data_IF_161428173988
#
_entry.id   IF_161428173988
#
_cell.length_a   1.000
_cell.length_b   1.000
_cell.length_c   1.000
_cell.angle_alpha   90.00
_cell.angle_beta   90.00
_cell.angle_gamma   90.00
#
_symmetry.space_group_name_H-M   'P 1'
#
loop_
_entity.id
_entity.type
_entity.pdbx_description
1 polymer ?
#
# COMPACT_ATOMS: atom_id res chain seq x y z
N UNK A 1 25.43 20.27 -25.68
CA UNK A 1 24.32 19.68 -24.42
C UNK A 1 22.96 20.45 -24.50
N UNK A 2 22.05 20.23 -25.57
CA UNK A 2 20.86 21.31 -25.38
C UNK A 2 20.19 20.97 -23.95
N UNK A 3 20.18 22.09 -23.18
CA UNK A 3 19.60 22.11 -21.72
C UNK A 3 17.54 22.18 -22.28
N UNK A 4 17.76 20.96 -22.04
CA UNK A 4 16.14 20.12 -21.87
C UNK A 4 15.23 21.45 -21.04
N UNK A 5 14.08 21.96 -21.38
CA UNK A 5 13.56 22.85 -20.56
C UNK A 5 12.71 22.16 -20.21
N UNK A 6 12.98 21.79 -18.77
CA UNK A 6 11.78 21.10 -17.64
C UNK A 6 11.03 22.41 -16.32
N UNK A 7 10.23 22.26 -16.23
CA UNK A 7 9.53 23.10 -15.46
C UNK A 7 8.43 21.72 -13.86
N UNK A 8 8.31 22.62 -12.80
CA UNK A 8 7.53 21.86 -12.22
C UNK A 8 6.07 22.31 -11.80
N UNK A 9 5.10 21.59 -11.91
CA UNK A 9 3.49 22.19 -11.77
C UNK A 9 2.59 21.21 -10.66
N UNK A 10 1.85 21.90 -9.62
CA UNK A 10 1.09 20.97 -9.36
C UNK A 10 -0.26 20.77 -9.56
N UNK A 11 -0.96 21.46 -10.60
CA UNK A 11 -1.78 20.95 -11.51
C UNK A 11 -1.42 19.88 -12.61
N UNK A 12 -2.58 18.89 -12.60
CA UNK A 12 -2.19 18.10 -13.32
C UNK A 12 -2.39 18.45 -15.00
N UNK A 13 -1.44 18.19 -15.99
CA UNK A 13 -1.62 18.34 -16.99
C UNK A 13 -2.83 18.12 -17.97
N UNK A 14 -3.85 18.86 -18.73
CA UNK A 14 -4.61 18.79 -19.80
C UNK A 14 -4.90 17.30 -20.04
N UNK A 15 -3.89 17.31 -20.77
CA UNK A 15 -3.84 15.87 -21.35
C UNK A 15 -3.98 14.51 -20.55
N UNK A 16 -3.05 14.73 -19.29
CA UNK A 16 -3.34 13.74 -18.10
C UNK A 16 -4.88 13.58 -18.13
N UNK A 17 -5.64 14.48 -17.90
CA UNK A 17 -6.81 14.69 -17.25
C UNK A 17 -7.86 14.34 -18.18
N UNK A 18 -7.16 14.27 -19.15
CA UNK A 18 -8.50 13.48 -21.02
C UNK A 18 -7.92 12.07 -20.37
N UNK A 19 -6.74 11.83 -20.55
CA UNK A 19 -6.62 10.54 -19.94
C UNK A 19 -6.78 10.06 -19.29
N UNK A 20 -7.14 10.13 -17.97
CA UNK A 20 -7.48 10.07 -16.38
C UNK A 20 -9.32 10.00 -17.07
N UNK A 21 -9.84 10.91 -17.51
CA UNK A 21 -11.74 10.66 -17.71
C UNK A 21 -11.35 9.39 -18.75
N UNK A 22 -11.03 9.51 -19.84
CA UNK A 22 -11.11 8.35 -20.92
C UNK A 22 -11.09 7.07 -19.89
N UNK A 23 -10.05 6.54 -18.87
CA UNK A 23 -9.78 5.68 -17.84
C UNK A 23 -11.07 5.56 -17.19
N UNK A 24 -11.54 6.59 -16.70
CA UNK A 24 -13.22 6.28 -15.98
C UNK A 24 -14.32 6.09 -16.41
N UNK A 25 -14.22 6.34 -17.48
CA UNK A 25 -15.62 5.86 -18.56
C UNK A 25 -15.24 4.88 -19.19
N UNK A 26 -14.03 4.11 -19.03
CA UNK A 26 -13.95 3.35 -20.23
C UNK A 26 -14.44 1.81 -19.57
N UNK A 27 -14.48 1.98 -18.61
CA UNK A 27 -15.16 0.66 -18.02
C UNK A 27 -16.21 1.03 -16.11
N UNK A 28 -17.14 0.56 -16.77
CA UNK A 28 -18.29 0.50 -15.27
C UNK A 28 -17.71 0.04 -14.34
N UNK A 29 -16.80 0.40 -13.17
CA UNK A 29 -16.62 0.42 -11.79
C UNK A 29 -17.54 -0.80 -11.12
N UNK A 30 -16.83 -2.67 -11.05
CA UNK A 30 -17.22 -3.23 -10.50
C UNK A 30 -17.45 -3.05 -8.90
N UNK A 31 -18.25 -2.46 -8.32
CA UNK A 31 -18.55 -1.91 -7.36
C UNK A 31 -19.63 -3.09 -6.50
N UNK A 32 -20.48 -3.81 -7.21
CA UNK A 32 -21.32 -5.11 -6.79
C UNK A 32 -21.07 -6.06 -5.65
N UNK A 33 -21.59 -5.57 -4.40
CA UNK A 33 -21.62 -6.47 -3.48
C UNK A 33 -20.26 -5.94 -2.34
N UNK A 34 -19.54 -4.88 -2.96
CA UNK A 34 -18.36 -4.02 -2.11
C UNK A 34 -19.20 -2.79 -1.39
N UNK A 35 -18.71 -2.41 -0.41
CA UNK A 35 -18.85 -1.40 0.73
C UNK A 35 -17.61 -0.29 0.31
N UNK A 36 -18.14 0.48 -0.52
CA UNK A 36 -17.29 1.76 -1.15
C UNK A 36 -17.56 2.87 -0.39
N UNK A 37 -18.47 2.88 0.27
CA UNK A 37 -19.02 4.15 1.20
C UNK A 37 -18.35 3.85 2.47
N UNK A 38 -18.29 2.44 2.91
CA UNK A 38 -17.27 2.13 4.41
C UNK A 38 -16.05 2.35 3.88
N UNK A 39 -15.54 1.91 2.70
CA UNK A 39 -14.07 2.40 2.26
C UNK A 39 -13.62 3.61 2.29
N UNK A 40 -14.30 4.62 1.96
CA UNK A 40 -14.42 5.88 1.55
C UNK A 40 -14.67 6.74 2.93
N UNK A 41 -15.50 5.75 4.06
CA UNK A 41 -15.95 6.74 5.35
C UNK A 41 -14.54 6.45 6.31
N UNK A 42 -13.78 5.36 5.89
CA UNK A 42 -12.56 4.88 6.91
C UNK A 42 -11.36 5.87 6.59
N UNK A 43 -11.23 5.59 5.29
CA UNK A 43 -9.87 6.43 4.79
C UNK A 43 -10.60 8.19 5.29
N UNK A 44 -11.84 8.42 5.17
CA UNK A 44 -12.29 10.21 5.62
C UNK A 44 -11.87 10.21 7.12
N UNK A 45 -12.11 9.26 7.93
CA UNK A 45 -11.80 9.32 9.54
C UNK A 45 -10.80 9.56 9.97
N UNK A 46 -9.42 9.49 9.02
CA UNK A 46 -7.92 10.26 9.25
C UNK A 46 -8.07 11.28 8.34
N UNK A 47 -9.13 11.82 7.87
CA UNK A 47 -8.73 13.14 7.04
C UNK A 47 -7.83 12.87 5.51
N UNK A 48 -8.03 11.55 4.99
CA UNK A 48 -7.61 11.19 4.54
C UNK A 48 -8.62 11.23 2.82
N UNK A 49 -8.15 12.23 1.66
CA UNK A 49 -9.01 11.97 0.83
C UNK A 49 -8.74 10.85 -0.48
N UNK A 50 -9.70 9.89 -0.29
CA UNK A 50 -9.22 8.86 -1.77
C UNK A 50 -9.60 9.88 -2.81
N UNK A 51 -8.64 9.16 -3.92
CA UNK A 51 -8.78 9.57 -5.27
C UNK A 51 -9.64 8.91 -5.93
N UNK A 52 -10.13 8.94 -7.16
CA UNK A 52 -10.89 7.74 -8.08
C UNK A 52 -10.06 6.68 -8.05
N UNK A 53 -10.90 6.16 -8.26
CA UNK A 53 -10.23 4.30 -8.54
C UNK A 53 -11.62 3.76 -10.16
N UNK A 54 -10.81 2.10 -10.60
CA UNK A 54 -11.32 1.75 -11.32
C UNK A 54 -11.48 0.44 -10.81
N UNK A 55 -12.12 -0.36 -10.19
CA UNK A 55 -12.31 -1.88 -10.02
C UNK A 55 -12.77 -2.49 -11.49
N UNK A 56 -11.90 -3.31 -11.43
CA UNK A 56 -12.04 -4.32 -12.65
C UNK A 56 -11.92 -5.86 -12.70
N UNK A 57 -12.64 -6.69 -13.34
CA UNK A 57 -11.94 -8.11 -13.87
C UNK A 57 -11.56 -8.47 -14.98
N UNK A 58 -11.04 -9.80 -14.82
CA UNK A 58 -9.84 -9.94 -15.78
C UNK A 58 -10.32 -9.85 -17.19
N UNK A 59 -11.75 -10.16 -17.43
CA UNK A 59 -12.76 -9.64 -18.67
C UNK A 59 -12.24 -8.05 -18.96
N UNK A 60 -12.19 -7.24 -18.40
CA UNK A 60 -12.49 -6.10 -18.39
C UNK A 60 -11.05 -5.13 -19.35
N UNK A 61 -9.91 -6.44 -18.90
CA UNK A 61 -8.17 -6.04 -19.06
C UNK A 61 -8.24 -5.83 -20.50
N UNK A 62 -8.96 -6.37 -22.05
CA UNK A 62 -8.07 -5.70 -23.55
C UNK A 62 -8.61 -4.74 -23.22
N UNK A 63 -9.98 -4.22 -23.12
CA UNK A 63 -10.18 -2.48 -23.26
C UNK A 63 -10.25 -1.72 -22.32
N UNK A 64 -9.29 -2.31 -20.98
CA UNK A 64 -8.10 -1.11 -19.98
C UNK A 64 -7.08 -0.76 -21.39
N UNK A 65 -6.92 -1.97 -21.54
CA UNK A 65 -5.17 -1.63 -22.73
C UNK A 65 -5.20 -0.58 -23.76
N UNK A 66 -6.26 -0.66 -24.51
CA UNK A 66 -6.73 0.30 -25.73
C UNK A 66 -7.29 1.62 -24.95
N UNK A 67 -7.47 2.25 -23.87
CA UNK A 67 -7.54 3.22 -23.39
C UNK A 67 -6.09 4.29 -23.79
N UNK A 68 -5.05 3.32 -23.11
CA UNK A 68 -3.83 4.13 -23.23
C UNK A 68 -3.26 3.63 -23.51
N UNK A 69 -2.71 2.95 -24.37
CA UNK A 69 -2.23 2.10 -25.81
C UNK A 69 -0.13 2.21 -25.49
N UNK A 70 -0.19 3.48 -25.39
CA UNK A 70 1.17 4.20 -25.28
C UNK A 70 1.50 4.09 -23.73
N UNK A 71 0.87 3.86 -22.64
CA UNK A 71 1.69 4.49 -21.46
C UNK A 71 2.23 2.38 -20.82
N UNK A 72 3.77 2.61 -21.21
CA UNK A 72 4.19 1.26 -20.78
C UNK A 72 4.20 0.47 -19.23
N UNK A 73 3.80 1.63 -18.41
CA UNK A 73 3.75 1.32 -16.97
C UNK A 73 2.54 0.58 -16.81
N UNK A 74 1.62 1.36 -17.47
CA UNK A 74 0.14 0.40 -17.48
C UNK A 74 -0.07 -0.90 -18.09
N UNK A 75 0.71 -0.47 -19.26
CA UNK A 75 0.24 -1.88 -20.14
C UNK A 75 1.08 -3.50 -19.07
N UNK A 76 1.97 -2.81 -18.75
CA UNK A 76 2.93 -3.57 -17.90
C UNK A 76 1.84 -4.30 -16.89
N UNK A 77 1.56 -3.49 -16.00
CA UNK A 77 0.75 -3.95 -14.73
C UNK A 77 -0.72 -4.74 -15.37
N UNK A 78 -0.73 -4.17 -16.36
CA UNK A 78 -2.43 -5.27 -16.80
C UNK A 78 -1.76 -6.27 -17.00
N UNK A 79 -0.49 -6.57 -18.01
CA UNK A 79 -0.06 -7.59 -18.47
C UNK A 79 0.35 -9.06 -17.22
N UNK A 80 1.27 -8.38 -15.86
CA UNK A 80 1.34 -8.78 -14.45
C UNK A 80 -0.28 -9.47 -13.57
N UNK A 81 -1.10 -8.29 -13.83
CA UNK A 81 -2.32 -8.21 -12.95
C UNK A 81 -3.24 -9.56 -13.56
N UNK A 82 -2.94 -10.19 -14.88
CA UNK A 82 -3.40 -11.80 -14.96
C UNK A 82 -3.02 -12.69 -14.19
N UNK A 83 -1.65 -12.34 -13.59
CA UNK A 83 -1.08 -13.64 -13.01
C UNK A 83 -1.11 -13.51 -11.29
N UNK A 84 -0.41 -12.05 -10.78
CA UNK A 84 -0.06 -12.09 -9.26
C UNK A 84 -0.32 -10.69 -8.87
N UNK A 85 -0.84 -9.37 -9.99
CA UNK A 85 -0.96 -8.39 -8.81
C UNK A 85 -2.35 -8.00 -8.36
N UNK A 86 -2.71 -7.69 -7.59
CA UNK A 86 -4.41 -7.47 -7.32
C UNK A 86 -4.98 -5.45 -7.90
N UNK A 87 -3.94 -4.69 -7.69
CA UNK A 87 -3.91 -3.51 -7.68
C UNK A 87 -2.79 -2.49 -8.13
N UNK A 88 -2.69 -1.70 -8.61
CA UNK A 88 -1.92 -0.72 -8.59
C UNK A 88 -2.19 1.02 -8.41
N UNK A 89 -2.10 1.66 -8.23
CA UNK A 89 -2.04 3.61 -7.88
C UNK A 89 -0.88 4.16 -8.83
N UNK A 90 -1.81 4.87 -10.03
CA UNK A 90 -1.32 5.57 -10.91
C UNK A 90 -0.99 7.13 -10.70
N UNK A 91 0.28 7.29 -10.27
CA UNK A 91 0.78 8.60 -9.88
C UNK A 91 0.10 9.95 -11.08
N UNK A 92 0.40 9.50 -12.49
CA UNK A 92 0.52 9.92 -13.28
C UNK A 92 -1.07 11.17 -13.72
N UNK A 93 -1.99 9.55 -13.40
CA UNK A 93 -3.14 10.00 -13.19
C UNK A 93 -3.89 9.69 -12.24
N UNK A 94 -3.31 10.14 -11.32
CA UNK A 94 -4.13 10.27 -9.79
C UNK A 94 -5.04 9.10 -9.89
N UNK A 95 -5.08 7.78 -10.23
CA UNK A 95 -6.15 6.95 -10.25
C UNK A 95 -5.66 5.58 -9.84
N UNK A 96 -6.60 5.05 -9.10
CA UNK A 96 -6.06 3.48 -8.25
C UNK A 96 -7.09 2.75 -9.23
N UNK A 97 -6.10 1.41 -9.97
CA UNK A 97 -6.89 0.59 -10.56
C UNK A 97 -6.51 -0.83 -9.72
N UNK A 98 -8.19 -1.39 -9.74
CA UNK A 98 -8.19 -2.94 -8.71
C UNK A 98 -8.49 -3.57 -9.54
N UNK A 99 -7.76 -4.95 -9.43
CA UNK A 99 -8.45 -6.03 -10.32
C UNK A 99 -9.08 -7.21 -9.30
N UNK A 100 -10.42 -7.05 -9.31
CA UNK A 100 -11.10 -7.40 -8.03
C UNK A 100 -11.08 -9.06 -8.16
N UNK A 101 -10.69 -9.80 -7.45
CA UNK A 101 -10.15 -11.23 -7.25
C UNK A 101 -11.31 -12.32 -6.45
N UNK A 102 -11.97 -12.57 -7.64
CA UNK A 102 -13.53 -13.01 -7.01
C UNK A 102 -12.90 -14.43 -6.60
N UNK A 103 -12.37 -15.33 -6.67
CA UNK A 103 -11.92 -16.17 -5.89
C UNK A 103 -11.47 -16.02 -4.31
N UNK A 104 -10.86 -14.99 -4.53
CA UNK A 104 -10.41 -15.04 -3.05
C UNK A 104 -11.54 -13.83 -2.05
N UNK A 105 -12.67 -13.62 -2.67
CA UNK A 105 -13.70 -13.07 -1.97
C UNK A 105 -14.91 -14.14 -1.70
N UNK A 106 -14.79 -15.12 -2.35
CA UNK A 106 -16.02 -16.77 -2.49
C UNK A 106 -15.18 -17.00 -0.93
N UNK A 107 -14.09 -16.75 -0.89
CA UNK A 107 -12.90 -17.72 0.37
C UNK A 107 -12.93 -16.48 1.90
N UNK A 108 -12.66 -15.30 1.27
CA UNK A 108 -12.60 -14.14 2.62
C UNK A 108 -13.22 -13.36 2.93
N UNK A 109 -14.69 -13.35 1.70
CA UNK A 109 -16.03 -12.14 1.88
C UNK A 109 -15.31 -11.30 1.01
N UNK A 110 -16.08 -9.94 1.08
CA UNK A 110 -16.12 -8.94 0.22
C UNK A 110 -14.47 -7.88 0.73
N UNK A 111 -14.60 -7.87 2.06
CA UNK A 111 -13.51 -7.14 2.52
C UNK A 111 -12.13 -7.43 2.32
N UNK A 112 -12.06 -8.63 1.84
CA UNK A 112 -10.64 -8.92 0.97
C UNK A 112 -10.34 -7.70 0.17
N UNK A 113 -11.14 -7.31 -0.72
CA UNK A 113 -11.05 -6.77 -1.89
C UNK A 113 -11.04 -4.99 -1.25
N UNK A 114 -11.94 -4.94 -0.28
CA UNK A 114 -12.34 -3.58 0.58
C UNK A 114 -10.54 -3.46 1.05
N UNK A 115 -10.58 -4.34 1.27
CA UNK A 115 -8.60 -3.95 2.49
C UNK A 115 -7.97 -3.86 0.96
N UNK A 116 -7.31 -4.59 -0.04
CA UNK A 116 -6.86 -4.03 -1.20
C UNK A 116 -6.70 -3.04 -1.93
N UNK A 117 -8.14 -2.19 -1.81
CA UNK A 117 -9.06 -1.20 -2.66
C UNK A 117 -8.21 -0.25 -1.46
N UNK A 118 -8.11 -0.14 -0.18
CA UNK A 118 -7.76 0.84 0.95
C UNK A 118 -6.33 0.99 0.63
N UNK A 119 -5.73 0.25 0.15
CA UNK A 119 -4.32 -0.18 0.23
C UNK A 119 -3.61 1.07 -1.29
N UNK A 120 -4.30 0.37 -2.17
CA UNK A 120 -4.09 0.77 -3.02
C UNK A 120 -4.52 2.76 -3.09
N UNK A 121 -6.01 3.13 -2.72
CA UNK A 121 -6.59 4.55 -2.44
C UNK A 121 -5.27 5.02 -1.55
N UNK A 122 -4.62 4.16 -0.65
CA UNK A 122 -3.56 5.03 0.36
C UNK A 122 -2.84 5.36 -0.31
N UNK A 123 -2.19 5.13 -1.05
CA UNK A 123 -1.19 5.51 -1.93
C UNK A 123 -1.48 6.86 -2.69
N UNK A 124 -2.65 7.28 -3.14
CA UNK A 124 -3.90 8.40 -3.81
C UNK A 124 -3.46 9.15 -2.61
N UNK A 125 -3.82 9.48 -2.01
CA UNK A 125 -4.26 10.27 -0.60
C UNK A 125 -3.10 11.01 -0.74
N UNK A 126 -2.07 11.18 -1.20
CA UNK A 126 -0.97 12.23 -1.22
C UNK A 126 -1.67 13.75 -1.59
N UNK A 127 -1.68 14.45 -1.01
CA UNK A 127 -1.79 16.03 -1.27
C UNK A 127 -0.24 16.60 -2.27
N UNK A 128 0.42 16.19 -2.08
CA UNK A 128 2.07 16.45 -2.63
C UNK A 128 2.54 16.21 -3.86
N UNK A 129 1.48 15.25 -4.24
CA UNK A 129 2.08 15.43 -5.78
C UNK A 129 3.01 16.33 -6.70
N UNK A 130 3.50 16.38 -7.37
CA UNK A 130 4.10 17.28 -8.25
C UNK A 130 4.71 16.50 -9.69
N UNK A 131 3.99 17.55 -10.53
CA UNK A 131 4.36 16.63 -12.36
C UNK A 131 5.22 17.68 -12.58
N UNK A 132 6.72 16.78 -12.32
CA UNK A 132 7.77 16.97 -14.13
C UNK A 132 7.41 16.98 -14.85
N UNK A 133 7.34 18.42 -15.84
CA UNK A 133 7.16 18.37 -17.35
C UNK A 133 8.53 18.61 -18.06
N UNK A 134 8.58 17.29 -19.24
CA UNK A 134 10.08 17.69 -20.12
C UNK A 134 9.98 17.69 -20.90
N UNK A 135 10.67 19.11 -22.08
CA UNK A 135 10.40 18.86 -23.72
C UNK A 135 11.62 18.30 -23.85
N UNK A 136 11.35 17.22 -24.71
CA UNK A 136 11.84 16.10 -25.34
C UNK A 136 12.29 16.00 -26.90
N UNK A 137 11.94 17.80 -26.82
CA UNK A 137 11.28 17.67 -28.66
C UNK A 137 10.45 17.51 -29.58
N UNK A 138 10.31 16.69 -29.71
CA UNK A 138 9.19 15.73 -30.24
C UNK A 138 7.97 14.87 -29.64
N UNK A 139 8.14 15.08 -27.99
CA UNK A 139 7.49 14.36 -26.81
C UNK A 139 7.36 15.43 -26.11
N UNK A 140 6.72 14.57 -25.18
CA UNK A 140 6.40 15.76 -23.81
C UNK A 140 6.99 14.44 -22.74
N UNK A 141 7.78 14.61 -22.05
CA UNK A 141 8.00 13.30 -21.16
C UNK A 141 7.49 14.24 -19.63
N UNK A 142 6.84 13.29 -19.18
CA UNK A 142 6.15 13.48 -17.79
C UNK A 142 6.43 12.79 -16.46
N UNK A 143 7.10 12.74 -15.47
CA UNK A 143 7.25 12.12 -14.11
C UNK A 143 6.63 12.92 -13.23
N UNK A 144 6.29 11.56 -11.87
CA UNK A 144 5.92 12.32 -10.51
C UNK A 144 6.64 12.31 -9.87
N UNK A 145 7.63 13.07 -9.64
CA UNK A 145 8.66 12.81 -9.02
C UNK A 145 8.64 12.54 -7.20
N UNK A 146 7.23 12.65 -6.74
CA UNK A 146 6.95 12.36 -5.40
C UNK A 146 5.48 11.63 -5.56
N UNK A 147 5.38 10.88 -4.59
CA UNK A 147 3.86 10.20 -4.43
C UNK A 147 4.13 10.05 -2.98
N UNK A 148 3.43 10.83 -2.13
CA UNK A 148 3.51 10.77 -0.37
C UNK A 148 5.01 10.16 0.05
N UNK A 149 4.97 9.16 0.77
CA UNK A 149 6.80 9.22 1.32
C UNK A 149 7.78 8.26 0.05
N UNK A 150 6.87 8.19 -1.05
CA UNK A 150 8.03 7.63 -2.29
C UNK A 150 8.58 8.95 -2.90
N UNK A 151 9.78 8.86 -3.38
CA UNK A 151 10.51 9.64 -4.77
C UNK A 151 11.03 8.77 -5.41
N UNK A 152 10.67 9.34 -6.96
CA UNK A 152 11.09 8.54 -7.70
C UNK A 152 12.01 9.38 -8.66
N UNK A 153 13.25 9.14 -9.07
CA UNK A 153 13.98 9.56 -9.95
C UNK A 153 14.40 9.25 -10.81
N UNK A 154 15.33 9.53 -11.89
CA UNK A 154 16.14 8.71 -12.86
C UNK A 154 16.98 7.41 -12.21
N UNK A 155 16.23 6.09 -12.87
CA UNK A 155 16.66 4.85 -12.54
C UNK A 155 16.66 4.29 -10.54
N UNK A 156 16.83 5.79 -9.63
CA UNK A 156 16.26 5.07 -8.38
C UNK A 156 14.81 5.44 -7.67
N UNK A 157 14.52 4.80 -7.01
CA UNK A 157 13.62 5.19 -6.15
C UNK A 157 13.40 4.79 -4.36
N UNK A 158 13.48 6.21 -3.75
CA UNK A 158 13.36 5.62 -2.39
C UNK A 158 12.08 6.03 -1.45
N UNK A 159 12.13 5.39 -0.11
CA UNK A 159 11.06 5.74 0.90
C UNK A 159 9.43 4.81 0.42
N UNK A 160 10.20 3.22 -0.41
CA UNK A 160 9.63 1.81 -0.91
C UNK A 160 8.71 1.26 0.65
N UNK A 161 9.65 1.86 1.46
CA UNK A 161 9.45 0.66 3.19
C UNK A 161 8.20 1.61 3.61
N UNK A 162 8.20 3.17 3.46
CA UNK A 162 7.34 4.01 4.16
C UNK A 162 6.06 3.94 3.48
N UNK A 163 6.00 4.25 2.01
CA UNK A 163 5.10 4.15 1.17
C UNK A 163 4.26 3.11 1.27
N UNK A 164 4.85 1.97 1.01
CA UNK A 164 4.05 0.36 1.37
C UNK A 164 3.48 0.21 2.99
N UNK A 165 4.30 0.66 3.90
CA UNK A 165 4.08 0.22 5.19
C UNK A 165 2.90 1.01 5.56
N UNK A 166 2.82 2.46 5.18
CA UNK A 166 1.45 3.14 5.03
C UNK A 166 -0.02 2.61 4.88
N UNK A 167 0.75 2.03 3.25
CA UNK A 167 -0.73 1.46 2.96
C UNK A 167 -1.20 0.21 3.57
N UNK A 168 -0.16 -0.76 3.82
CA UNK A 168 -0.14 -2.15 4.29
C UNK A 168 -0.78 -1.54 5.66
N UNK A 169 -0.42 -0.98 6.64
CA UNK A 169 -1.21 -0.27 7.89
C UNK A 169 -2.32 -0.04 7.55
N UNK A 170 -2.81 1.14 7.04
CA UNK A 170 -4.51 1.26 6.06
C UNK A 170 -5.28 -0.45 5.97
N UNK A 171 -4.52 -0.60 5.00
CA UNK A 171 -5.34 -1.89 4.79
C UNK A 171 -5.83 -3.11 5.80
N UNK A 172 -4.93 -3.26 7.07
CA UNK A 172 -4.61 -3.84 7.95
C UNK A 172 -5.80 -3.45 9.03
N UNK A 173 -6.04 -2.03 9.21
CA UNK A 173 -6.61 -1.15 10.48
C UNK A 173 -7.90 -1.62 9.55
N UNK A 174 -8.21 -1.13 8.63
CA UNK A 174 -9.43 -1.63 7.47
C UNK A 174 -10.48 -3.19 8.02
N UNK A 175 -9.59 -3.89 7.53
CA UNK A 175 -9.77 -5.39 7.63
C UNK A 175 -10.06 -5.84 9.21
N UNK A 176 -9.33 -4.98 10.21
CA UNK A 176 -9.31 -5.24 11.42
C UNK A 176 -11.05 -4.69 12.41
N UNK A 177 -11.13 -3.60 11.64
CA UNK A 177 -12.54 -2.98 12.20
C UNK A 177 -13.74 -3.63 11.03
N UNK A 178 -13.10 -4.18 10.09
CA UNK A 178 -14.28 -4.13 9.23
C UNK A 178 -15.02 -5.86 8.71
N UNK A 179 -13.68 -6.59 8.66
CA UNK A 179 -14.23 -8.01 8.85
C UNK A 179 -15.21 -8.61 9.78
N UNK A 180 -15.74 -9.29 8.84
CA UNK A 180 -17.32 -9.81 9.31
C UNK A 180 -16.71 -11.16 10.24
N UNK A 181 -17.60 -11.45 11.65
CA UNK A 181 -17.40 -12.08 12.83
C UNK A 181 -17.33 -13.55 11.82
N UNK A 182 -17.90 -14.04 11.02
CA UNK A 182 -18.08 -15.08 9.90
C UNK A 182 -16.61 -15.54 9.17
N UNK A 183 -15.98 -14.52 9.00
CA UNK A 183 -14.72 -14.37 8.39
C UNK A 183 -13.61 -14.78 8.93
N UNK A 184 -13.82 -14.17 10.47
CA UNK A 184 -12.82 -13.89 11.27
C UNK A 184 -12.74 -15.22 11.24
N UNK A 185 -13.94 -15.52 12.55
CA UNK A 185 -14.02 -17.52 13.29
C UNK A 185 -12.95 -17.90 12.04
N UNK A 186 -13.71 -18.12 10.59
CA UNK A 186 -13.16 -19.26 9.81
C UNK A 186 -11.49 -18.84 9.78
N UNK A 187 -10.92 -17.51 9.62
CA UNK A 187 -9.56 -17.38 9.57
C UNK A 187 -8.88 -18.00 11.20
N UNK A 188 -9.60 -17.56 11.57
CA UNK A 188 -9.11 -18.46 13.42
C UNK A 188 -9.19 -19.72 13.66
N UNK A 189 -9.83 -20.39 13.01
CA UNK A 189 -10.19 -21.91 12.89
C UNK A 189 -9.41 -22.18 11.67
N UNK A 190 -8.84 -21.92 11.03
CA UNK A 190 -7.79 -22.57 9.71
C UNK A 190 -6.16 -22.17 10.63
N UNK A 191 -6.43 -21.52 11.45
CA UNK A 191 -4.58 -21.09 12.54
C UNK A 191 -4.89 -21.93 13.63
N UNK A 192 -6.01 -22.45 13.62
CA UNK A 192 -6.06 -23.33 15.20
C UNK A 192 -5.97 -22.23 16.60
N UNK A 193 -6.54 -21.02 16.47
CA UNK A 193 -6.47 -20.36 17.37
C UNK A 193 -7.92 -20.20 17.92
N UNK A 194 -8.17 -20.34 19.18
CA UNK A 194 -9.04 -19.80 19.65
C UNK A 194 -10.18 -18.66 19.62
N UNK A 195 -11.68 -19.01 18.95
CA UNK A 195 -12.53 -17.76 18.62
C UNK A 195 -12.50 -17.10 18.90
N UNK A 196 -12.46 -16.96 20.56
CA UNK A 196 -12.15 -15.51 21.22
C UNK A 196 -11.00 -14.74 20.63
N UNK A 197 -10.01 -15.29 20.33
CA UNK A 197 -8.56 -14.41 19.57
C UNK A 197 -8.82 -13.45 18.63
N UNK A 198 -8.21 -12.22 18.91
CA UNK A 198 -8.16 -11.02 18.31
C UNK A 198 -7.87 -11.05 16.50
N UNK A 199 -7.90 -10.00 15.66
CA UNK A 199 -6.75 -9.81 14.50
C UNK A 199 -6.10 -9.30 14.81
N UNK A 200 -5.79 -8.95 16.34
CA UNK A 200 -4.14 -8.30 16.20
C UNK A 200 -3.28 -9.67 17.13
N UNK A 201 -4.00 -10.81 17.44
CA UNK A 201 -3.56 -12.02 17.92
C UNK A 201 -2.00 -12.22 16.00
N UNK A 202 -0.68 -12.97 16.84
CA UNK A 202 0.08 -13.07 15.99
C UNK A 202 0.17 -14.66 15.67
N UNK A 203 1.31 -15.01 14.61
CA UNK A 203 1.17 -16.27 14.01
C UNK A 203 2.82 -16.45 14.25
N UNK A 204 3.50 -17.27 14.10
CA UNK A 204 5.39 -17.09 13.80
C UNK A 204 5.38 -17.45 12.23
N UNK A 205 5.65 -16.51 11.89
CA UNK A 205 6.27 -16.95 10.19
C UNK A 205 7.77 -17.28 10.18
N UNK A 206 8.42 -17.78 9.67
CA UNK A 206 9.73 -17.73 9.50
C UNK A 206 9.69 -17.12 7.55
N UNK A 207 11.05 -16.55 7.47
CA UNK A 207 11.55 -15.93 6.03
C UNK A 207 13.07 -15.75 6.53
N UNK A 208 13.70 -16.74 5.31
CA UNK A 208 15.30 -16.82 5.54
C UNK A 208 15.57 -17.32 7.34
N UNK A 209 16.48 -16.23 7.73
CA UNK A 209 16.91 -16.84 9.48
C UNK A 209 16.13 -15.79 10.20
N UNK A 210 15.05 -15.32 9.89
CA UNK A 210 14.44 -14.64 10.73
C UNK A 210 12.75 -14.90 10.84
N UNK A 211 12.30 -15.34 12.36
CA UNK A 211 11.21 -15.89 12.03
C UNK A 211 10.60 -13.67 12.91
N UNK A 212 8.90 -13.81 12.20
CA UNK A 212 7.64 -12.59 11.84
C UNK A 212 7.27 -12.97 13.02
N UNK A 213 6.59 -12.27 13.48
CA UNK A 213 5.13 -12.24 14.07
C UNK A 213 4.14 -11.57 13.53
N UNK A 214 3.29 -12.43 12.37
CA UNK A 214 2.14 -11.67 11.35
C UNK A 214 0.99 -11.72 12.63
N UNK A 215 0.35 -10.34 12.45
CA UNK A 215 -0.73 -10.00 12.89
C UNK A 215 -1.83 -10.57 12.20
N UNK A 216 -2.93 -11.10 12.55
CA UNK A 216 -4.02 -11.59 11.45
C UNK A 216 -4.76 -10.75 10.39
N UNK A 217 -4.84 -9.60 10.91
CA UNK A 217 -5.53 -8.60 10.26
C UNK A 217 -4.73 -8.21 8.96
N UNK A 218 -3.55 -8.90 8.73
CA UNK A 218 -2.37 -8.58 7.50
C UNK A 218 -2.61 -10.03 6.63
N UNK A 219 -3.21 -10.88 6.99
CA UNK A 219 -3.72 -12.53 7.11
C UNK A 219 -4.90 -12.49 5.77
N UNK A 220 -4.84 -13.38 4.89
CA UNK A 220 -5.98 -13.79 4.01
C UNK A 220 -5.73 -15.12 3.60
N UNK A 221 -6.66 -16.15 3.44
CA UNK A 221 -6.97 -17.77 3.20
C UNK A 221 -7.04 -17.45 1.68
N UNK A 222 -5.89 -18.26 0.79
CA UNK A 222 -5.67 -18.81 -0.39
C UNK A 222 -7.37 -19.62 -0.73
N UNK A 223 -7.58 -18.97 -2.30
CA UNK A 223 -8.91 -20.32 -2.71
C UNK A 223 -8.48 -21.37 -2.96
N UNK A 224 -7.22 -21.93 -3.84
CA UNK A 224 -6.50 -22.72 -4.08
C UNK A 224 -5.98 -24.25 -2.96
N UNK A 225 -5.38 -23.87 -1.99
CA UNK A 225 -5.35 -24.74 -0.85
C UNK A 225 -6.02 -24.83 0.12
N UNK A 226 -6.24 -23.42 0.43
CA UNK A 226 -6.89 -22.88 1.90
C UNK A 226 -5.64 -22.27 3.18
N UNK A 227 -4.84 -21.91 2.45
CA UNK A 227 -3.62 -21.69 3.25
C UNK A 227 -3.62 -20.22 3.25
N UNK A 228 -2.85 -20.02 4.10
CA UNK A 228 -2.88 -18.39 4.68
C UNK A 228 -1.75 -18.08 4.64
N UNK A 229 -1.49 -16.72 3.70
CA UNK A 229 -0.78 -16.31 2.70
C UNK A 229 -0.87 -14.44 3.53
N UNK A 230 -0.19 -13.58 3.10
CA UNK A 230 -0.27 -12.51 2.96
C UNK A 230 0.64 -11.37 2.07
N UNK A 231 0.43 -10.21 1.58
CA UNK A 231 1.46 -9.42 0.57
C UNK A 231 2.40 -9.61 0.99
N UNK A 232 3.54 -9.42 -0.20
CA UNK A 232 4.72 -8.74 -0.38
C UNK A 232 5.10 -7.86 1.06
N UNK A 233 4.30 -7.07 0.60
CA UNK A 233 4.50 -5.89 1.16
C UNK A 233 3.89 -5.85 2.81
N UNK A 234 3.63 -6.43 3.36
CA UNK A 234 3.07 -6.86 4.49
C UNK A 234 4.42 -6.59 5.55
N UNK A 235 5.55 -6.41 5.44
CA UNK A 235 6.71 -6.75 6.33
C UNK A 235 6.60 -5.07 6.20
N UNK A 236 6.79 -4.44 5.49
CA UNK A 236 6.89 -3.12 5.61
C UNK A 236 5.50 -2.70 6.38
N UNK A 237 4.31 -2.73 6.70
CA UNK A 237 3.35 -2.78 7.24
C UNK A 237 3.35 -2.95 8.58
N UNK A 238 3.61 -4.26 8.70
CA UNK A 238 4.63 -4.71 11.08
C UNK A 238 5.04 -4.22 10.68
N UNK A 239 6.86 -3.86 10.36
CA UNK A 239 7.46 -2.92 10.78
C UNK A 239 7.26 -1.63 11.52
N UNK A 240 6.74 -0.57 10.40
CA UNK A 240 6.22 0.72 10.30
C UNK A 240 5.16 0.44 11.67
N UNK A 241 4.39 -0.33 11.90
CA UNK A 241 3.32 -1.03 13.15
C UNK A 241 4.04 -1.10 14.25
N UNK A 242 4.89 -1.91 14.58
CA UNK A 242 6.07 -2.02 15.33
C UNK A 242 6.66 -0.64 16.06
N UNK A 243 7.18 0.52 15.02
CA UNK A 243 7.99 1.58 15.13
C UNK A 243 6.75 2.64 15.71
N UNK A 244 5.07 2.52 15.30
CA UNK A 244 4.00 3.39 16.14
C UNK A 244 3.67 2.79 17.22
N UNK A 245 4.23 1.35 17.78
CA UNK A 245 3.71 0.82 19.07
C UNK A 245 5.15 1.78 20.00
N UNK A 246 6.13 1.58 19.47
CA UNK A 246 7.07 2.28 20.61
C UNK A 246 6.76 3.65 20.52
N UNK A 247 6.86 4.46 19.48
CA UNK A 247 6.78 5.94 19.22
C UNK A 247 5.35 6.26 18.69
N UNK A 248 3.67 6.23 19.35
CA UNK A 248 2.52 6.93 18.93
C UNK A 248 2.42 7.87 18.48
N UNK A 249 3.35 8.84 18.45
CA UNK A 249 3.36 10.00 17.47
C UNK A 249 3.77 10.08 15.69
N UNK A 250 4.16 9.12 15.65
CA UNK A 250 4.68 8.65 14.35
C UNK A 250 3.44 8.26 13.44
N UNK A 251 2.26 8.08 13.89
CA UNK A 251 1.06 7.52 13.15
C UNK A 251 0.13 8.62 12.38
N UNK A 252 0.19 9.52 13.50
CA UNK A 252 -0.28 10.94 12.82
C UNK A 252 0.75 11.99 12.27
N UNK A 253 2.16 11.72 12.01
CA UNK A 253 3.37 12.14 11.51
C UNK A 253 2.80 11.64 10.04
N UNK A 254 2.90 10.08 9.76
CA UNK A 254 2.32 9.42 8.64
C UNK A 254 1.45 9.97 8.02
N UNK A 255 -0.08 10.09 8.48
CA UNK A 255 -0.84 10.73 8.25
C UNK A 255 -0.74 12.47 7.46
N UNK A 256 -0.14 12.86 8.30
CA UNK A 256 0.26 14.52 8.09
C UNK A 256 0.99 14.19 6.82
N UNK A 257 1.93 13.68 7.11
CA UNK A 257 2.68 12.84 5.69
C UNK A 257 2.14 13.21 4.07
N UNK A 258 0.93 12.47 4.06
CA UNK A 258 0.30 12.81 3.06
C UNK A 258 -0.26 14.16 2.71
N UNK A 259 -0.13 15.02 3.43
CA UNK A 259 -1.16 16.23 3.32
C UNK A 259 -0.07 17.47 3.23
N UNK A 260 0.98 17.51 3.82
CA UNK A 260 2.05 18.35 4.29
C UNK A 260 3.55 18.32 4.09
N UNK A 261 4.22 19.08 3.79
CA UNK A 261 6.02 18.78 4.20
C UNK A 261 6.12 18.88 5.35
N UNK A 262 5.04 19.52 6.26
CA UNK A 262 5.81 19.47 7.38
C UNK A 262 5.81 17.84 8.18
N UNK A 263 4.96 17.35 7.90
CA UNK A 263 4.67 15.37 7.72
C UNK A 263 5.50 15.15 7.73
N UNK A 264 6.16 15.22 6.65
CA UNK A 264 7.00 14.13 5.71
C UNK A 264 8.36 14.90 6.12
N UNK A 265 8.75 16.32 7.23
CA UNK A 265 10.12 16.31 8.00
C UNK A 265 9.92 15.93 9.19
N UNK A 266 8.70 15.81 9.94
CA UNK A 266 8.21 14.86 11.20
C UNK A 266 9.06 13.80 11.23
N UNK A 267 8.16 12.63 10.20
CA UNK A 267 8.70 11.46 9.94
C UNK A 267 10.30 10.85 10.25
N UNK A 268 11.30 11.43 9.51
CA UNK A 268 12.51 11.22 9.87
C UNK A 268 13.52 11.60 10.92
N UNK A 269 12.32 12.52 12.03
CA UNK A 269 12.71 13.38 13.15
C UNK A 269 12.35 12.24 14.61
N UNK A 270 11.11 11.70 14.50
CA UNK A 270 10.65 11.09 14.96
C UNK A 270 11.32 9.73 15.30
N UNK A 271 11.55 8.82 13.80
CA UNK A 271 12.11 7.78 13.96
C UNK A 271 13.98 8.06 14.22
N UNK A 272 14.04 8.65 13.56
CA UNK A 272 15.84 8.83 14.21
C UNK A 272 16.30 9.27 15.71
N UNK A 273 14.97 9.87 16.34
CA UNK A 273 14.64 9.75 18.06
C UNK A 273 15.11 8.89 18.76
N UNK A 274 14.32 7.50 18.16
CA UNK A 274 14.36 6.18 18.62
C UNK A 274 15.61 5.55 18.15
N UNK A 275 16.17 5.35 17.13
CA UNK A 275 17.95 4.99 16.15
C UNK A 275 18.36 6.39 15.73
N UNK A 276 19.25 6.87 15.88
CA UNK A 276 19.93 7.85 14.84
C UNK A 276 20.25 6.60 13.61
N UNK A 277 19.94 7.07 12.57
CA UNK A 277 20.59 6.22 11.21
C UNK A 277 19.25 5.47 10.59
N UNK A 278 18.14 5.47 11.91
CA UNK A 278 17.42 4.18 10.84
C UNK A 278 16.51 4.38 10.04
N UNK A 279 15.81 5.85 10.35
CA UNK A 279 15.06 6.58 8.38
C UNK A 279 16.13 6.44 7.84
N UNK A 280 17.08 6.57 7.71
CA UNK A 280 18.12 6.44 6.50
C UNK A 280 18.36 5.60 5.67
N UNK A 281 18.55 4.51 6.93
CA UNK A 281 18.53 3.10 6.29
C UNK A 281 16.97 2.27 5.82
N UNK A 282 16.07 2.64 6.03
CA UNK A 282 14.60 2.14 5.58
C UNK A 282 14.63 3.13 4.46
N UNK A 283 14.37 4.14 4.24
CA UNK A 283 14.48 4.89 3.04
C UNK A 283 14.89 4.61 1.95
N UNK A 284 15.85 4.05 2.10
CA UNK A 284 16.80 2.94 0.90
C UNK A 284 16.41 1.82 0.46
N UNK A 285 16.02 1.17 1.41
CA UNK A 285 15.63 0.00 0.74
C UNK A 285 14.95 0.23 -0.32
N UNK A 286 14.89 -1.26 -1.62
CA UNK A 286 13.84 -0.97 -2.68
C UNK A 286 12.62 -1.77 -2.68
N UNK A 287 12.16 -1.66 -3.65
CA UNK A 287 10.39 -2.60 -3.53
C UNK A 287 11.27 -4.01 -4.30
N UNK A 288 11.08 -4.76 -2.86
CA UNK A 288 11.35 -6.50 -2.91
C UNK A 288 10.84 -6.78 -1.95
N UNK A 289 10.51 -7.91 -1.77
CA UNK A 289 10.15 -9.28 -0.46
C UNK A 289 11.73 -9.26 0.42
N UNK A 290 12.35 -8.81 0.24
CA UNK A 290 14.14 -9.52 0.34
C UNK A 290 13.99 -8.29 1.49
N UNK A 291 13.55 -6.97 0.61
CA UNK A 291 13.99 -5.75 1.11
C UNK A 291 12.99 -5.32 2.74
N UNK A 292 11.70 -5.46 1.93
CA UNK A 292 10.61 -5.75 3.40
C UNK A 292 11.26 -6.36 4.19
N UNK A 293 11.57 -7.39 3.92
CA UNK A 293 11.78 -8.58 5.04
C UNK A 293 13.13 -8.15 6.15
N UNK A 294 14.57 -7.51 5.19
CA UNK A 294 15.43 -7.14 5.87
C UNK A 294 15.14 -5.31 6.90
N UNK A 295 14.27 -4.27 5.86
CA UNK A 295 13.85 -3.07 6.64
C UNK A 295 13.10 -3.61 8.31
N UNK A 296 11.98 -5.19 8.16
CA UNK A 296 11.49 -5.35 9.50
C UNK A 296 12.67 -5.77 10.67
N UNK A 297 13.77 -6.69 10.00
CA UNK A 297 14.64 -6.93 10.78
C UNK A 297 15.25 -5.87 11.50
N UNK A 298 15.84 -5.14 10.80
CA UNK A 298 16.65 -3.86 11.18
C UNK A 298 15.89 -3.32 11.82
N UNK A 299 14.38 -2.89 12.06
CA UNK A 299 13.69 -2.54 13.30
C UNK A 299 13.89 -3.59 14.57
N UNK A 300 13.51 -4.54 14.34
CA UNK A 300 13.72 -6.00 15.29
C UNK A 300 14.84 -5.52 16.16
N UNK A 301 16.50 -5.90 15.32
CA UNK A 301 17.35 -5.42 15.69
C UNK A 301 17.63 -4.52 16.78
N UNK A 302 17.12 -3.37 16.15
CA UNK A 302 17.73 -1.76 16.66
C UNK A 302 16.58 -1.18 17.66
N UNK A 303 15.54 -1.89 17.43
CA UNK A 303 14.49 -1.14 18.68
C UNK A 303 14.10 -2.01 19.98
N UNK A 304 14.32 -3.35 19.75
CA UNK A 304 13.97 -4.23 20.56
C UNK A 304 15.11 -5.71 20.33
N UNK A 305 16.34 -5.44 20.68
CA UNK A 305 17.50 -6.03 20.69
C UNK A 305 17.64 -7.62 20.35
N UNK A 306 17.15 -7.78 18.81
CA UNK A 306 16.38 -8.87 18.05
C UNK A 306 15.49 -9.79 19.03
N UNK A 307 15.00 -9.44 19.96
CA UNK A 307 14.19 -10.22 20.65
C UNK A 307 12.42 -9.29 20.53
N UNK A 308 11.69 -10.24 19.64
CA UNK A 308 10.55 -9.65 19.32
C UNK A 308 9.38 -10.72 20.02
N UNK A 309 8.58 -10.34 20.86
CA UNK A 309 7.74 -11.52 21.03
C UNK A 309 6.41 -10.62 21.19
N UNK A 310 5.35 -10.90 20.62
CA UNK A 310 3.55 -10.93 20.82
C UNK A 310 3.20 -11.59 21.73
N UNK A 311 2.00 -10.99 22.16
CA UNK A 311 1.14 -11.80 23.20
C UNK A 311 -0.54 -12.00 22.19
N UNK A 312 -1.40 -12.70 22.34
CA UNK A 312 -2.63 -12.68 21.56
C UNK A 312 -3.40 -11.96 21.02
N UNK A 313 -3.19 -10.62 21.94
CA UNK A 313 -3.59 -9.19 21.54
C UNK A 313 -2.90 -7.88 20.82
N UNK A 314 -1.30 -8.74 20.04
CA UNK A 314 -0.61 -7.98 19.57
C UNK A 314 0.18 -6.92 20.02
N UNK A 315 0.19 -7.06 22.13
CA UNK A 315 1.10 -6.28 22.35
C UNK A 315 2.51 -7.11 22.64
N UNK A 316 3.34 -5.80 22.93
CA UNK A 316 4.94 -6.16 22.81
C UNK A 316 5.06 -7.17 24.39
N UNK A 317 5.28 -8.65 24.31
CA UNK A 317 6.15 -8.54 25.56
C UNK A 317 7.58 -8.34 25.57
N UNK A 318 7.86 -7.52 26.62
CA UNK A 318 9.52 -7.61 26.88
C UNK A 318 9.69 -8.31 28.10
#
# INVERSE_FOLDING_TARGET
>A
MLERDSYMTDEMPEHLEADKSRLLDSIDSRHEGLDIEQVNYFLGSYGLKPRESVIFYDEDIDQLKEVLPEDRSFQTFLDDARGRRCGAYFPRYQTSLLRRPREYEATNGPVVTEGFLVHELSHSTSELASYKITDLGDEIGISVPRCGQNVSGEGKSWGNFFEEGFAEMMRAEYVKTFQGEAERVKLLTRLGKPSESTLDASIPSSYRDLTYYIPLKYAYITPDNNNVQISVTTMAGMGLELICKKEPRLWNALISARKEMSGLREVPKIINGLKSGLYTDLRALGYSREDFSDGYKKIVDSLFDGKLSLNDQGDINI
#
